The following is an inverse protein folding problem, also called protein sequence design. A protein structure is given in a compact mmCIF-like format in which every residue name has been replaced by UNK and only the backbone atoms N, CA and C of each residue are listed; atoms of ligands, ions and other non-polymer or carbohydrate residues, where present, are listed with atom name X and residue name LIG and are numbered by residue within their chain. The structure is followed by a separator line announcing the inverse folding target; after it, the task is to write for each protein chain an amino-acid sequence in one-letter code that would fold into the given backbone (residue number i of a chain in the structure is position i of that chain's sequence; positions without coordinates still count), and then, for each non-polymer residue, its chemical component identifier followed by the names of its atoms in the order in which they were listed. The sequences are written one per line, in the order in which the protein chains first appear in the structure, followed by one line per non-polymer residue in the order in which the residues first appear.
data_IF_551259187425
#
_entry.id   IF_551259187425
#
_cell.length_a   1.000
_cell.length_b   1.000
_cell.length_c   1.000
_cell.angle_alpha   90.00
_cell.angle_beta   90.00
_cell.angle_gamma   90.00
#
_symmetry.space_group_name_H-M   'P 1'
#
loop_
_entity.id
_entity.type
_entity.pdbx_description
1 polymer ?
#
# COMPACT_ATOMS: atom_id res chain seq x y z
N UNK A 1 -6.16 14.35 -4.47
CA UNK A 1 -6.65 14.71 -5.34
C UNK A 1 -6.00 14.31 -6.61
N UNK A 2 -6.19 13.64 -7.91
CA UNK A 2 -6.01 12.84 -8.56
C UNK A 2 -5.35 14.29 -9.92
N UNK A 3 -3.76 14.20 -9.51
CA UNK A 3 -3.12 15.14 -10.71
C UNK A 3 -3.44 14.29 -12.15
N UNK A 4 -3.53 14.95 -13.26
CA UNK A 4 -4.06 14.15 -14.71
C UNK A 4 -3.45 13.29 -15.08
N UNK A 5 -3.53 12.31 -15.68
CA UNK A 5 -2.76 11.34 -16.83
C UNK A 5 -2.22 12.67 -17.56
N UNK A 6 -1.15 12.12 -17.64
CA UNK A 6 0.08 13.17 -18.49
C UNK A 6 0.45 12.66 -19.76
N UNK A 7 0.14 11.42 -19.64
CA UNK A 7 -0.34 10.37 -21.50
C UNK A 7 -1.43 10.98 -22.09
N UNK A 8 -2.43 11.61 -21.21
CA UNK A 8 -3.82 11.97 -21.90
C UNK A 8 -4.47 10.94 -22.67
N UNK A 9 -4.35 9.79 -22.33
CA UNK A 9 -4.94 8.17 -22.41
C UNK A 9 -5.93 8.13 -21.85
N UNK A 10 -6.42 8.85 -20.46
CA UNK A 10 -7.50 8.39 -20.11
C UNK A 10 -8.49 9.80 -19.56
N UNK A 11 -9.15 10.08 -19.84
CA UNK A 11 -10.03 10.91 -18.94
C UNK A 11 -10.48 11.15 -17.48
N UNK A 12 -9.15 12.11 -16.65
CA UNK A 12 -9.22 12.29 -15.30
C UNK A 12 -10.31 12.50 -14.82
N UNK A 13 -10.96 11.93 -13.64
CA UNK A 13 -11.98 12.69 -12.95
C UNK A 13 -11.61 13.31 -11.53
N UNK A 14 -12.15 14.41 -10.35
CA UNK A 14 -11.60 14.74 -9.54
C UNK A 14 -11.29 13.44 -8.47
N UNK A 15 -11.72 12.62 -8.65
CA UNK A 15 -12.43 11.19 -7.53
C UNK A 15 -12.37 10.29 -8.39
N UNK A 16 -11.72 9.27 -7.49
CA UNK A 16 -11.32 7.87 -8.17
C UNK A 16 -13.00 6.91 -8.12
N UNK A 17 -13.55 6.96 -9.39
CA UNK A 17 -14.57 6.63 -9.68
C UNK A 17 -14.77 5.36 -10.27
N UNK A 18 -15.71 4.37 -10.21
CA UNK A 18 -15.43 3.32 -10.87
C UNK A 18 -15.32 3.14 -12.33
N UNK A 19 -15.92 3.86 -13.05
CA UNK A 19 -15.20 4.21 -14.27
C UNK A 19 -14.07 4.54 -14.35
N UNK A 20 -13.78 5.53 -13.72
CA UNK A 20 -12.21 5.49 -13.91
C UNK A 20 -11.35 4.04 -13.43
N UNK A 21 -11.43 3.56 -12.49
CA UNK A 21 -10.85 2.86 -11.41
C UNK A 21 -10.77 1.55 -12.76
N UNK A 22 -11.93 2.06 -13.67
CA UNK A 22 -12.22 0.58 -14.31
C UNK A 22 -11.05 0.84 -16.08
N UNK A 23 -11.23 1.97 -16.80
CA UNK A 23 -10.58 2.43 -17.42
C UNK A 23 -9.12 2.68 -16.96
N UNK A 24 -8.67 2.95 -15.92
CA UNK A 24 -7.35 2.52 -15.54
C UNK A 24 -6.30 1.26 -16.09
N UNK A 25 -7.82 0.48 -15.48
CA UNK A 25 -7.13 -1.24 -15.34
C UNK A 25 -7.13 -1.47 -16.73
N UNK A 26 -7.89 -1.09 -17.71
CA UNK A 26 -7.70 -1.37 -19.00
C UNK A 26 -6.89 -1.06 -19.67
N UNK A 27 -6.16 0.51 -18.96
CA UNK A 27 -5.33 0.65 -20.17
C UNK A 27 -3.71 -0.47 -19.34
N UNK A 28 -3.64 -0.65 -18.00
CA UNK A 28 -2.42 -2.06 -17.47
C UNK A 28 -2.52 -2.72 -18.18
N UNK A 29 -4.05 -3.60 -18.79
CA UNK A 29 -4.57 -4.58 -19.30
C UNK A 29 -3.74 -4.49 -21.03
N UNK A 30 -3.72 -3.07 -21.63
CA UNK A 30 -3.54 -3.21 -22.80
C UNK A 30 -1.88 -3.04 -23.22
N UNK A 31 -1.41 -2.23 -21.80
CA UNK A 31 0.31 -2.45 -21.71
C UNK A 31 0.56 -4.08 -21.49
N UNK A 32 0.43 -4.90 -20.45
CA UNK A 32 0.63 -6.02 -20.63
C UNK A 32 0.50 -7.12 -21.60
N UNK A 33 -0.63 -6.82 -22.65
CA UNK A 33 -0.79 -7.53 -23.62
C UNK A 33 0.36 -7.37 -24.83
N UNK A 34 0.89 -6.60 -24.44
CA UNK A 34 2.05 -6.18 -25.54
C UNK A 34 3.20 -6.58 -25.29
N UNK A 35 2.99 -7.32 -23.83
CA UNK A 35 4.33 -8.06 -23.66
C UNK A 35 4.28 -9.10 -23.12
N UNK A 36 2.51 -10.19 -23.22
CA UNK A 36 2.65 -11.37 -23.02
C UNK A 36 1.30 -11.72 -24.36
N UNK A 37 2.11 -12.47 -25.32
CA UNK A 37 1.58 -12.55 -26.39
C UNK A 37 0.21 -13.66 -26.05
N UNK A 38 -0.05 -14.27 -25.10
CA UNK A 38 -1.35 -15.07 -25.48
C UNK A 38 -2.23 -14.27 -24.34
N UNK A 39 -2.09 -13.19 -23.78
CA UNK A 39 -2.88 -12.64 -22.14
C UNK A 39 -4.28 -12.64 -22.62
N UNK A 40 -5.21 -12.69 -23.80
CA UNK A 40 -6.85 -12.98 -23.69
C UNK A 40 -6.69 -14.26 -23.54
N UNK A 41 -6.22 -15.16 -23.81
CA UNK A 41 -6.46 -16.77 -23.72
C UNK A 41 -5.86 -17.37 -22.38
N UNK A 42 -5.24 -16.53 -21.51
CA UNK A 42 -4.92 -17.03 -20.40
C UNK A 42 -5.50 -16.07 -19.21
N UNK A 43 -6.10 -15.15 -19.14
CA UNK A 43 -6.81 -13.78 -18.73
C UNK A 43 -7.98 -14.70 -17.81
N UNK A 44 -7.91 -14.92 -16.75
CA UNK A 44 -9.00 -15.93 -16.36
C UNK A 44 -10.49 -14.84 -15.52
N UNK A 45 -9.41 -13.61 -15.16
CA UNK A 45 -10.84 -12.81 -14.43
C UNK A 45 -9.49 -11.71 -14.33
N UNK A 46 -10.43 -10.59 -13.85
CA UNK A 46 -9.25 -9.21 -13.66
C UNK A 46 -10.44 -8.48 -12.57
N UNK A 47 -9.25 -8.05 -11.31
CA UNK A 47 -9.98 -7.18 -10.05
C UNK A 47 -9.33 -6.44 -9.94
N UNK A 48 -9.69 -4.83 -9.72
CA UNK A 48 -9.52 -3.72 -9.66
C UNK A 48 -9.80 -3.09 -8.26
N UNK A 49 -8.85 -2.71 -7.82
CA UNK A 49 -8.94 -1.75 -6.46
C UNK A 49 -7.91 -0.32 -6.75
N UNK A 50 -9.12 0.79 -6.79
CA UNK A 50 -8.73 2.01 -6.56
C UNK A 50 -8.34 2.72 -4.92
N UNK A 51 -7.20 3.47 -4.86
CA UNK A 51 -6.98 4.14 -3.58
C UNK A 51 -8.60 3.96 -2.51
N UNK A 52 -9.52 4.47 -3.40
CA UNK A 52 -10.78 4.79 -2.69
C UNK A 52 -11.42 3.63 -2.05
N UNK A 53 -11.13 2.84 -2.99
CA UNK A 53 -11.89 1.44 -2.19
C UNK A 53 -10.95 1.16 -0.98
N UNK A 54 -9.53 0.92 -1.49
CA UNK A 54 -8.47 0.15 -0.34
C UNK A 54 -8.79 0.93 0.93
N UNK A 55 -9.63 3.02 0.73
CA UNK A 55 -9.92 3.33 2.03
C UNK A 55 -11.08 3.02 2.68
N UNK A 56 -11.73 2.60 1.52
CA UNK A 56 -13.07 1.80 2.40
C UNK A 56 -12.98 0.45 2.40
N UNK A 57 -12.02 -0.35 2.44
CA UNK A 57 -11.88 -1.53 3.07
C UNK A 57 -11.34 -1.30 4.33
N UNK A 58 -10.27 -0.55 4.38
CA UNK A 58 -9.84 -0.31 5.69
C UNK A 58 -9.66 1.15 5.90
N UNK A 59 -9.87 1.82 6.92
CA UNK A 59 -9.96 3.21 7.39
C UNK A 59 -8.59 3.82 7.52
N UNK A 60 -6.99 2.85 8.28
CA UNK A 60 -6.07 2.89 8.41
C UNK A 60 -5.36 3.54 7.14
N UNK A 61 -6.15 3.10 6.13
CA UNK A 61 -5.40 2.98 4.80
C UNK A 61 -5.56 4.54 4.14
N UNK A 62 -5.15 5.63 4.98
CA UNK A 62 -5.73 7.21 4.39
C UNK A 62 -5.25 7.20 2.96
N UNK A 63 -5.94 7.94 1.86
CA UNK A 63 -5.81 7.65 0.42
C UNK A 63 -5.69 6.40 -0.49
N UNK A 64 -5.88 5.17 0.60
CA UNK A 64 -5.22 4.60 -0.31
C UNK A 64 -3.87 3.58 -0.10
N UNK A 65 -2.55 4.90 0.84
CA UNK A 65 -1.54 3.74 1.39
C UNK A 65 -1.29 2.57 1.97
N UNK A 66 -0.82 1.55 1.46
CA UNK A 66 -0.76 0.19 2.46
C UNK A 66 0.36 0.88 3.29
N UNK A 67 1.54 1.50 2.88
CA UNK A 67 2.77 1.93 3.36
C UNK A 67 2.89 1.70 5.10
N UNK A 68 1.39 2.69 5.62
CA UNK A 68 1.56 3.59 7.27
C UNK A 68 2.03 4.63 7.15
N UNK A 69 2.47 5.46 6.41
CA UNK A 69 2.84 6.55 6.30
C UNK A 69 4.42 7.40 5.26
N UNK A 70 4.93 8.22 5.04
CA UNK A 70 5.71 8.63 4.04
C UNK A 70 6.98 7.41 3.98
N UNK A 71 7.33 7.31 2.74
CA UNK A 71 8.71 6.15 2.47
C UNK A 71 9.68 6.96 1.94
N UNK A 72 9.98 8.33 2.63
CA UNK A 72 10.97 8.99 3.31
C UNK A 72 12.58 8.33 3.75
N UNK A 73 13.60 8.65 3.51
CA UNK A 73 14.88 8.30 4.45
C UNK A 73 14.78 8.09 5.59
N UNK A 74 14.04 8.93 5.86
CA UNK A 74 13.97 9.62 7.83
C UNK A 74 12.95 8.60 8.16
N UNK A 75 11.76 7.94 7.24
CA UNK A 75 10.98 6.75 7.80
C UNK A 75 11.16 5.94 7.55
N UNK A 76 12.87 5.35 7.09
CA UNK A 76 12.83 3.91 6.64
C UNK A 76 13.98 3.94 7.90
N UNK A 77 14.25 2.57 8.17
CA UNK A 77 15.10 1.14 9.40
C UNK A 77 13.99 1.92 10.42
N UNK A 78 14.98 2.08 11.47
CA UNK A 78 15.03 2.38 13.12
C UNK A 78 14.42 3.64 13.47
N UNK A 79 13.81 4.62 12.58
CA UNK A 79 13.61 5.58 12.79
C UNK A 79 11.90 5.69 12.60
N UNK A 80 11.05 4.63 12.44
CA UNK A 80 9.69 4.56 12.01
C UNK A 80 9.29 4.38 13.13
N UNK A 81 7.72 4.68 13.95
CA UNK A 81 7.31 5.80 13.48
C UNK A 81 7.89 6.93 13.60
N UNK A 82 8.72 7.10 15.20
CA UNK A 82 9.23 8.09 15.33
C UNK A 82 10.98 7.69 15.90
N UNK A 83 11.41 8.60 15.81
CA UNK A 83 12.75 7.99 16.57
C UNK A 83 13.17 7.68 17.65
N UNK A 84 12.24 7.94 19.02
CA UNK A 84 12.07 7.57 20.40
C UNK A 84 11.22 5.77 20.02
N UNK A 85 10.68 5.42 19.14
CA UNK A 85 10.26 4.18 19.05
C UNK A 85 10.78 3.21 18.41
N UNK A 86 11.84 3.04 18.16
CA UNK A 86 12.43 2.21 16.86
C UNK A 86 12.08 0.62 17.49
N UNK A 87 11.89 0.66 18.54
CA UNK A 87 11.79 -1.05 19.31
C UNK A 87 10.33 -1.75 19.36
N UNK A 88 9.69 -0.66 18.41
CA UNK A 88 8.28 -1.10 18.78
C UNK A 88 7.42 -0.72 20.36
N UNK A 89 8.02 -0.44 21.32
CA UNK A 89 7.60 -0.61 22.82
C UNK A 89 7.33 1.11 22.24
N UNK A 90 5.55 1.14 22.85
CA UNK A 90 5.52 2.46 23.56
C UNK A 90 5.13 2.69 25.17
N UNK A 91 5.36 4.71 25.05
CA UNK A 91 4.86 4.70 26.56
C UNK A 91 4.37 3.98 27.59
N UNK A 92 3.55 2.87 26.95
CA UNK A 92 2.67 2.56 28.40
C UNK A 92 3.35 1.14 28.40
N UNK A 93 3.33 0.46 29.40
CA UNK A 93 4.20 -0.54 30.20
C UNK A 93 3.03 -1.71 29.18
N UNK A 94 4.02 -2.67 28.28
CA UNK A 94 3.54 -4.00 28.27
C UNK A 94 2.40 -3.43 26.73
N UNK A 95 2.67 -2.70 26.26
CA UNK A 95 1.79 -2.21 24.89
C UNK A 95 2.74 -1.98 23.65
N UNK A 96 2.54 -2.89 22.91
CA UNK A 96 3.33 -2.46 21.36
C UNK A 96 2.95 -1.97 20.11
N UNK A 97 3.32 -1.50 19.31
CA UNK A 97 3.45 -0.89 18.22
C UNK A 97 3.24 -1.62 17.19
N UNK A 98 3.11 -2.38 16.42
CA UNK A 98 3.24 -3.35 14.87
C UNK A 98 2.63 -2.25 13.92
N UNK A 99 3.31 -3.44 13.01
CA UNK A 99 2.60 -2.97 11.69
C UNK A 99 3.09 -2.14 10.55
N UNK A 100 2.69 -1.76 9.36
CA UNK A 100 3.76 -0.79 8.10
C UNK A 100 4.38 0.37 8.67
N UNK A 101 3.60 1.02 9.41
CA UNK A 101 3.80 2.08 10.66
C UNK A 101 5.36 1.76 11.15
N UNK A 102 5.71 0.77 11.66
CA UNK A 102 6.63 0.29 13.05
C UNK A 102 7.78 0.31 11.70
N UNK A 103 9.46 -0.54 12.26
CA UNK A 103 10.55 -1.19 12.21
C UNK A 103 10.28 -2.54 11.96
N UNK A 104 10.36 -3.27 10.82
CA UNK A 104 11.03 -2.77 9.78
C UNK A 104 10.17 -1.81 8.62
N UNK A 105 9.25 -1.75 8.84
CA UNK A 105 8.36 -0.44 7.59
C UNK A 105 7.34 -1.85 7.03
N UNK A 106 6.72 -1.36 5.66
CA UNK A 106 5.65 -1.88 4.78
C UNK A 106 6.39 -3.50 4.23
N UNK A 107 5.77 -3.80 4.07
CA UNK A 107 5.95 -5.31 3.65
C UNK A 107 5.35 -7.01 4.30
N UNK A 108 4.92 -7.64 3.07
CA UNK A 108 4.34 -8.57 3.36
C UNK A 108 5.07 -9.51 4.17
N UNK A 109 6.29 -8.98 5.07
CA UNK A 109 6.41 -10.32 6.00
C UNK A 109 6.32 -10.41 7.64
N UNK A 110 5.42 -9.43 7.86
CA UNK A 110 5.07 -9.30 9.33
C UNK A 110 6.16 -9.01 10.47
N UNK A 111 7.27 -8.25 9.96
CA UNK A 111 8.67 -8.29 10.63
C UNK A 111 8.56 -7.74 11.72
N UNK A 112 7.70 -6.57 11.86
CA UNK A 112 7.61 -5.76 13.18
C UNK A 112 7.17 -6.77 14.31
N UNK A 113 5.90 -7.67 13.92
CA UNK A 113 5.04 -8.66 14.61
C UNK A 113 6.00 -9.80 15.37
N UNK A 114 7.01 -10.34 14.56
CA UNK A 114 8.14 -11.65 14.46
C UNK A 114 9.10 -10.94 15.42
N UNK A 115 9.61 -9.41 15.22
CA UNK A 115 10.48 -9.39 16.37
C UNK A 115 9.95 -9.07 17.76
N UNK A 116 8.87 -8.74 17.63
CA UNK A 116 8.24 -8.52 19.28
C UNK A 116 7.84 -10.06 20.19
N UNK A 117 7.45 -10.87 19.06
CA UNK A 117 7.04 -12.44 19.53
C UNK A 117 8.60 -12.93 20.10
N UNK A 118 9.30 -12.44 19.60
CA UNK A 118 11.28 -12.81 19.55
C UNK A 118 11.49 -12.39 21.02
N UNK A 119 11.18 -11.00 21.03
CA UNK A 119 11.87 -10.52 21.73
C UNK A 119 10.75 -11.00 23.47
N UNK A 120 9.49 -11.02 23.16
CA UNK A 120 8.74 -11.47 24.36
C UNK A 120 8.94 -13.26 24.66
N UNK A 121 9.69 -13.64 24.32
CA UNK A 121 10.47 -15.09 24.22
C UNK A 121 9.03 -16.35 23.58
N UNK A 122 9.04 -15.76 22.07
CA UNK A 122 7.69 -16.76 21.46
C UNK A 122 8.69 -17.36 20.54
#
# INVERSE_FOLDING_TARGET
MIKGDSAKEIETEKDWTPRMRDSFADRVEGILSKHITNWDAIKLKRRAYSPSDLQGMNVNLVGGDPYGGACTLDQFFVWRPHGRQSNNATDIKNLFHVGASTHPGPGLGGGSGFNIAKRLGA
#
